data_IF_858312102086
#
_entry.id   IF_858312102086
#
_cell.length_a   1.000
_cell.length_b   1.000
_cell.length_c   1.000
_cell.angle_alpha   90.00
_cell.angle_beta   90.00
_cell.angle_gamma   90.00
#
_symmetry.space_group_name_H-M   'P 1'
#
loop_
_entity.id
_entity.type
_entity.pdbx_description
1 polymer ?
#
# COMPACT_ATOMS: atom_id res chain seq x y z
N UNK A 1 12.56 -15.53 -26.63
CA UNK A 1 12.97 -14.98 -25.66
C UNK A 1 12.98 -13.33 -25.81
N UNK A 2 12.36 -12.52 -25.29
CA UNK A 2 12.01 -11.25 -25.27
C UNK A 2 12.80 -10.07 -24.35
N UNK A 3 13.41 -9.14 -25.37
CA UNK A 3 14.13 -7.98 -24.42
C UNK A 3 13.86 -6.43 -24.02
N UNK A 4 13.98 -6.11 -23.19
CA UNK A 4 13.65 -5.63 -22.26
C UNK A 4 14.85 -4.69 -21.25
N UNK A 5 15.10 -3.18 -21.68
CA UNK A 5 15.95 -2.65 -20.96
C UNK A 5 15.22 -2.79 -19.20
N UNK A 6 14.29 -2.43 -18.76
CA UNK A 6 13.90 -2.40 -17.41
C UNK A 6 12.41 -3.37 -17.50
N UNK A 7 12.52 -4.45 -16.95
CA UNK A 7 11.30 -5.68 -16.51
C UNK A 7 10.81 -5.38 -14.87
N UNK A 8 9.57 -4.88 -14.79
CA UNK A 8 9.09 -4.46 -13.50
C UNK A 8 8.05 -5.94 -13.44
N UNK A 9 7.81 -6.27 -12.46
CA UNK A 9 7.46 -7.47 -11.77
C UNK A 9 6.49 -7.18 -10.60
N UNK A 10 5.46 -7.25 -11.05
CA UNK A 10 4.08 -6.87 -10.30
C UNK A 10 3.68 -5.46 -10.66
N UNK A 11 2.06 -5.32 -10.90
CA UNK A 11 1.57 -4.18 -11.41
C UNK A 11 0.70 -3.38 -10.05
N UNK A 12 1.30 -3.67 -9.01
CA UNK A 12 0.47 -3.17 -7.75
C UNK A 12 0.85 -1.33 -8.06
N UNK A 13 0.74 -0.68 -6.91
CA UNK A 13 0.97 0.78 -7.21
C UNK A 13 2.58 1.11 -7.23
N UNK A 14 3.32 0.34 -6.14
CA UNK A 14 5.01 0.67 -6.80
C UNK A 14 5.33 0.01 -7.72
N UNK A 15 4.91 -1.25 -8.50
CA UNK A 15 5.13 -1.36 -10.06
C UNK A 15 5.00 -0.62 -10.88
N UNK A 16 3.61 0.12 -11.06
CA UNK A 16 2.91 1.03 -11.54
C UNK A 16 3.84 2.44 -12.12
N UNK A 17 3.94 2.52 -10.59
CA UNK A 17 5.28 4.30 -10.37
C UNK A 17 6.50 4.00 -10.98
N UNK A 18 6.81 2.17 -11.01
CA UNK A 18 8.24 2.35 -11.37
C UNK A 18 8.87 2.16 -12.92
N UNK A 19 7.22 1.68 -13.20
CA UNK A 19 7.19 1.51 -15.01
C UNK A 19 6.75 2.82 -15.26
N UNK A 20 6.06 3.65 -15.23
CA UNK A 20 6.15 4.82 -15.73
C UNK A 20 6.92 5.90 -15.42
N UNK A 21 7.83 5.93 -14.40
CA UNK A 21 9.23 6.69 -14.12
C UNK A 21 10.04 5.88 -15.07
N UNK A 22 10.23 4.53 -15.25
CA UNK A 22 11.34 4.04 -15.84
C UNK A 22 10.99 4.72 -17.46
N UNK A 23 10.02 4.53 -18.21
CA UNK A 23 9.38 4.97 -19.38
C UNK A 23 9.73 6.57 -19.51
N UNK A 24 9.24 7.29 -18.79
CA UNK A 24 9.54 8.39 -18.98
C UNK A 24 10.85 9.09 -19.13
N UNK A 25 11.71 7.78 -18.53
CA UNK A 25 13.04 8.58 -18.83
C UNK A 25 13.98 7.59 -19.68
N UNK A 26 13.19 7.51 -20.53
CA UNK A 26 13.70 7.16 -22.04
C UNK A 26 13.80 5.46 -22.17
N UNK A 27 13.70 4.30 -20.82
CA UNK A 27 13.99 3.01 -20.82
C UNK A 27 13.22 2.71 -21.07
N UNK A 28 13.28 1.64 -22.39
CA UNK A 28 12.04 0.73 -22.97
C UNK A 28 11.74 -0.01 -21.19
N UNK A 29 10.59 -0.15 -21.31
CA UNK A 29 9.99 -0.86 -19.68
C UNK A 29 8.79 -1.96 -20.20
N UNK A 30 9.24 -2.92 -19.76
CA UNK A 30 7.93 -4.10 -19.78
C UNK A 30 7.46 -4.42 -18.14
N UNK A 31 6.23 -4.27 -17.77
CA UNK A 31 5.32 -4.80 -16.70
C UNK A 31 4.77 -5.92 -16.72
N UNK A 32 5.10 -6.75 -15.93
CA UNK A 32 4.41 -8.53 -15.98
C UNK A 32 3.48 -7.91 -14.46
N UNK A 33 2.18 -8.65 -14.92
CA UNK A 33 1.06 -8.29 -13.72
C UNK A 33 0.54 -10.02 -13.43
N UNK A 34 0.02 -10.29 -12.55
CA UNK A 34 -0.86 -11.58 -12.17
C UNK A 34 -2.37 -11.57 -12.97
N UNK A 35 -2.67 -10.42 -12.39
CA UNK A 35 -4.09 -9.98 -12.81
C UNK A 35 -4.90 -9.11 -13.99
N UNK A 36 -5.82 -9.12 -14.73
CA UNK A 36 -6.42 -8.60 -16.04
C UNK A 36 -6.51 -7.03 -15.34
N UNK A 37 -5.99 -6.49 -14.32
CA UNK A 37 -5.58 -4.73 -13.84
C UNK A 37 -4.69 -4.94 -12.99
N UNK A 38 -4.09 -3.42 -12.83
CA UNK A 38 -3.02 -2.86 -12.10
C UNK A 38 -3.50 -2.54 -10.92
N UNK A 39 -2.84 -2.00 -9.82
CA UNK A 39 -2.84 -1.16 -8.85
C UNK A 39 -2.83 -1.90 -7.89
N UNK A 40 -2.45 -3.37 -7.53
CA UNK A 40 -2.06 -4.37 -6.58
C UNK A 40 -3.35 -3.61 -5.18
N UNK A 41 -3.25 -4.06 -4.03
CA UNK A 41 -3.97 -4.13 -3.08
C UNK A 41 -5.12 -2.59 -2.80
N UNK A 42 -4.63 -1.57 -3.45
CA UNK A 42 -5.43 -0.87 -3.68
C UNK A 42 -6.69 -1.09 -4.30
N UNK A 43 -6.55 -1.93 -5.63
CA UNK A 43 -7.84 -2.10 -6.09
C UNK A 43 -8.18 -4.00 -5.79
N UNK A 44 -7.43 -4.57 -6.10
CA UNK A 44 -7.13 -6.18 -5.68
C UNK A 44 -7.83 -6.52 -4.39
N UNK A 45 -6.96 -6.05 -3.18
CA UNK A 45 -7.68 -5.97 -2.02
C UNK A 45 -8.82 -4.69 -1.19
N UNK A 46 -9.11 -3.40 -2.19
CA UNK A 46 -10.17 -2.27 -1.85
C UNK A 46 -9.52 -1.80 -0.98
N UNK A 47 -8.15 -1.74 -0.64
CA UNK A 47 -7.16 -0.88 0.48
C UNK A 47 -7.34 0.30 0.34
N UNK A 48 -8.41 1.18 0.87
CA UNK A 48 -8.37 2.55 0.72
C UNK A 48 -9.10 3.16 1.93
N UNK A 49 -9.15 4.44 2.52
CA UNK A 49 -8.64 5.59 1.60
C UNK A 49 -6.88 5.60 1.70
N UNK A 50 -6.64 6.27 0.66
CA UNK A 50 -4.47 6.32 0.88
C UNK A 50 -4.19 7.42 2.25
N UNK A 51 -3.37 6.63 3.03
CA UNK A 51 -3.13 7.44 4.58
C UNK A 51 -1.45 7.69 4.33
N UNK A 52 -0.85 8.61 3.93
CA UNK A 52 -1.19 10.08 4.27
C UNK A 52 0.06 10.65 3.23
N UNK A 53 -0.75 12.00 2.49
CA UNK A 53 0.45 12.52 1.30
C UNK A 53 1.06 14.05 2.64
N UNK A 54 -0.10 14.12 3.95
CA UNK A 54 0.75 15.44 4.19
C UNK A 54 1.25 14.53 6.24
N UNK A 55 2.18 15.62 6.06
CA UNK A 55 2.58 15.75 7.68
C UNK A 55 2.14 17.12 8.13
N UNK A 56 1.33 17.12 9.28
CA UNK A 56 0.40 18.19 9.68
C UNK A 56 -0.02 19.08 8.71
N UNK A 57 0.76 20.27 7.81
CA UNK A 57 -0.09 20.84 6.94
C UNK A 57 0.77 20.75 5.70
N UNK A 58 1.82 20.26 5.34
CA UNK A 58 2.71 20.24 4.54
C UNK A 58 2.33 18.63 3.91
N UNK A 59 2.45 18.93 2.54
CA UNK A 59 2.22 17.90 1.81
C UNK A 59 3.83 17.43 1.68
N UNK A 60 3.90 16.50 1.68
CA UNK A 60 5.13 15.34 1.15
C UNK A 60 5.29 14.51 0.83
N UNK A 61 4.29 13.78 -0.28
CA UNK A 61 4.27 13.33 -1.49
C UNK A 61 3.62 13.67 -2.23
N UNK A 62 4.53 13.67 -3.18
CA UNK A 62 4.43 14.34 -4.94
C UNK A 62 4.84 13.53 -5.74
N UNK A 63 4.79 13.71 -7.06
CA UNK A 63 5.37 13.29 -8.39
C UNK A 63 4.08 12.47 -8.76
N UNK A 64 4.64 11.16 -9.36
CA UNK A 64 3.30 10.21 -9.81
C UNK A 64 2.10 9.68 -9.05
N UNK A 65 2.67 9.93 -7.49
CA UNK A 65 1.28 9.43 -6.63
C UNK A 65 0.51 10.48 -6.62
N UNK A 66 0.63 11.77 -6.67
CA UNK A 66 -0.32 13.10 -6.46
C UNK A 66 -0.87 13.44 -8.39
N UNK A 67 -0.05 12.92 -9.53
CA UNK A 67 -0.83 12.93 -10.64
C UNK A 67 -1.67 11.95 -10.39
N UNK A 68 -1.58 10.58 -10.34
CA UNK A 68 -2.48 9.39 -9.72
C UNK A 68 -4.01 10.33 -9.33
N UNK A 69 -3.84 11.13 -7.66
CA UNK A 69 -4.73 11.57 -7.30
C UNK A 69 -5.60 12.63 -8.44
N UNK A 70 -4.62 13.62 -8.88
CA UNK A 70 -5.70 14.33 -9.55
C UNK A 70 -5.91 13.90 -10.70
N UNK A 71 -5.52 12.93 -11.78
CA UNK A 71 -6.36 12.35 -12.58
C UNK A 71 -7.93 11.81 -11.81
N UNK A 72 -7.35 10.98 -10.51
CA UNK A 72 -8.97 10.41 -10.16
C UNK A 72 -10.03 11.63 -10.07
N UNK A 73 -9.34 12.96 -9.35
CA UNK A 73 -9.95 14.19 -9.06
C UNK A 73 -10.99 14.22 -10.62
N UNK A 74 -10.21 14.80 -11.69
CA UNK A 74 -10.65 15.69 -12.94
C UNK A 74 -11.86 14.17 -13.52
N UNK A 75 -11.69 13.08 -12.78
CA UNK A 75 -12.68 12.07 -13.16
C UNK A 75 -13.83 11.83 -12.55
N UNK A 76 -14.30 12.65 -11.05
CA UNK A 76 -14.76 12.73 -10.09
C UNK A 76 -14.86 11.65 -9.41
N UNK A 77 -13.05 10.91 -8.98
CA UNK A 77 -13.26 9.59 -8.70
C UNK A 77 -12.59 9.96 -7.32
N UNK A 78 -12.08 11.04 -6.76
CA UNK A 78 -11.71 11.51 -6.12
C UNK A 78 -11.72 12.82 -5.08
N UNK A 79 -12.05 13.17 -4.06
CA UNK A 79 -12.28 14.03 -3.00
C UNK A 79 -10.73 15.22 -2.94
N UNK A 80 -9.93 14.10 -3.53
CA UNK A 80 -8.39 14.09 -3.26
C UNK A 80 -8.21 14.50 -1.85
N UNK A 81 -6.96 15.21 -1.02
CA UNK A 81 -6.68 15.28 0.20
C UNK A 81 -7.97 15.91 0.98
N UNK A 82 -8.70 14.91 2.18
CA UNK A 82 -9.19 15.68 3.14
C UNK A 82 -8.91 15.41 4.24
N UNK A 83 -8.73 16.21 5.18
CA UNK A 83 -8.83 15.93 6.91
C UNK A 83 -9.43 14.66 7.19
N UNK A 84 -8.41 13.94 8.28
CA UNK A 84 -9.15 12.59 8.84
C UNK A 84 -10.01 13.12 9.97
N UNK A 85 -11.08 13.06 9.91
CA UNK A 85 -12.32 12.93 10.93
C UNK A 85 -11.73 11.89 12.35
N UNK A 86 -10.85 11.44 12.14
CA UNK A 86 -10.73 10.17 13.34
C UNK A 86 -9.20 11.09 14.00
N UNK A 87 -8.68 11.78 13.75
CA UNK A 87 -7.31 12.37 14.05
C UNK A 87 -6.31 11.08 13.95
N UNK A 88 -6.57 10.19 13.42
CA UNK A 88 -5.66 9.80 13.13
C UNK A 88 -4.13 9.70 12.09
N UNK A 89 -4.25 10.18 10.99
CA UNK A 89 -3.36 10.87 10.20
C UNK A 89 -3.70 12.35 10.20
N UNK A 90 -2.60 13.17 9.50
CA UNK A 90 -2.97 14.35 8.85
C UNK A 90 -4.19 14.53 7.58
N UNK A 91 -4.44 13.91 6.62
CA UNK A 91 -4.91 13.85 5.30
C UNK A 91 -5.38 12.23 5.20
N UNK A 92 -6.23 11.67 4.81
CA UNK A 92 -7.05 10.92 3.87
C UNK A 92 -7.05 11.21 2.63
N UNK A 93 -7.25 10.24 1.50
CA UNK A 93 -7.36 10.09 0.15
C UNK A 93 -8.63 9.14 -0.25
N UNK A 94 -9.51 9.37 -0.13
CA UNK A 94 -10.68 8.94 -0.61
C UNK A 94 -10.60 8.48 -1.93
N UNK A 95 -10.83 7.34 -2.66
CA UNK A 95 -10.63 6.99 -4.05
C UNK A 95 -11.84 6.12 -4.64
N UNK A 96 -12.10 5.87 -5.79
CA UNK A 96 -12.70 4.53 -6.41
C UNK A 96 -11.51 3.93 -7.19
N UNK A 97 -11.79 2.42 -6.74
CA UNK A 97 -10.88 1.50 -6.91
C UNK A 97 -10.79 1.08 -8.60
N UNK A 98 -12.65 0.85 -9.03
CA UNK A 98 -12.62 0.90 -10.63
C UNK A 98 -11.57 2.10 -11.46
N UNK A 99 -12.19 3.18 -11.02
CA UNK A 99 -11.51 4.33 -11.82
C UNK A 99 -10.04 4.26 -11.68
N UNK A 100 -9.61 4.03 -10.44
CA UNK A 100 -7.86 3.62 -10.87
C UNK A 100 -7.47 2.73 -11.18
N UNK A 101 -7.58 1.90 -11.72
CA UNK A 101 -7.48 0.66 -12.85
C UNK A 101 -7.70 1.75 -13.74
N UNK A 102 -8.71 2.58 -14.41
CA UNK A 102 -8.22 3.02 -15.64
C UNK A 102 -7.40 3.85 -15.87
N UNK A 103 -7.44 5.07 -14.91
CA UNK A 103 -6.17 5.94 -14.67
C UNK A 103 -4.74 4.81 -15.03
N UNK A 104 -4.53 3.97 -14.34
CA UNK A 104 -3.04 3.27 -14.02
C UNK A 104 -3.46 2.69 -15.52
N UNK A 105 -4.02 2.00 -16.26
CA UNK A 105 -3.79 1.75 -17.93
C UNK A 105 -3.51 2.90 -19.41
N UNK A 106 -4.27 4.12 -18.41
CA UNK A 106 -4.18 5.55 -19.25
C UNK A 106 -2.47 5.96 -19.31
N UNK A 107 -1.89 6.06 -18.09
CA UNK A 107 -0.78 6.71 -17.67
C UNK A 107 0.52 5.21 -18.05
N UNK A 108 0.33 4.12 -17.77
CA UNK A 108 1.03 3.21 -18.70
C UNK A 108 0.74 3.52 -20.73
N UNK A 109 -0.13 3.31 -20.80
CA UNK A 109 0.14 3.81 -22.32
C UNK A 109 0.80 5.16 -22.68
N UNK A 110 0.62 6.16 -22.03
CA UNK A 110 1.18 7.47 -22.37
C UNK A 110 2.44 7.35 -22.22
N UNK A 111 2.68 6.28 -21.24
CA UNK A 111 4.40 6.55 -20.81
C UNK A 111 5.04 5.37 -21.44
N UNK A 112 4.32 4.59 -22.86
CA UNK A 112 4.82 3.56 -23.76
C UNK A 112 5.35 2.32 -23.02
N UNK A 113 4.75 1.92 -21.74
CA UNK A 113 5.28 1.18 -20.78
C UNK A 113 5.08 -0.52 -22.17
N UNK A 114 5.22 -1.34 -22.45
CA UNK A 114 5.01 -2.77 -22.41
C UNK A 114 4.08 -3.55 -21.22
N UNK A 115 3.34 -4.07 -21.80
CA UNK A 115 2.26 -4.88 -20.84
C UNK A 115 1.69 -6.14 -21.24
N UNK A 116 2.41 -7.19 -19.94
CA UNK A 116 2.08 -8.75 -19.76
C UNK A 116 0.78 -8.83 -18.95
N UNK A 117 -0.56 -8.56 -18.78
CA UNK A 117 -1.35 -9.11 -17.87
C UNK A 117 -1.61 -10.79 -18.08
N UNK A 118 -2.31 -11.48 -16.44
CA UNK A 118 -2.31 -12.60 -16.50
C UNK A 118 -1.28 -13.24 -17.08
N UNK A 119 0.19 -12.94 -16.64
CA UNK A 119 1.63 -13.04 -15.98
C UNK A 119 1.72 -13.64 -15.36
N UNK A 120 2.13 -15.20 -14.31
CA UNK A 120 2.70 -15.63 -13.25
C UNK A 120 3.72 -15.60 -13.29
N UNK A 121 4.59 -15.11 -11.87
CA UNK A 121 5.87 -15.28 -11.85
C UNK A 121 6.27 -16.87 -11.04
N UNK A 122 7.32 -16.95 -12.15
CA UNK A 122 7.98 -18.53 -12.15
C UNK A 122 9.24 -18.61 -11.19
N UNK A 123 9.98 -17.78 -12.38
CA UNK A 123 11.53 -17.67 -11.99
C UNK A 123 12.45 -16.64 -12.09
N UNK A 124 13.30 -16.46 -11.49
CA UNK A 124 14.49 -15.36 -11.77
C UNK A 124 15.66 -15.98 -12.82
N UNK A 125 15.51 -14.85 -13.76
CA UNK A 125 17.08 -15.75 -14.35
C UNK A 125 18.58 -15.06 -13.90
N UNK A 126 19.54 -15.60 -13.64
CA UNK A 126 20.91 -14.76 -13.10
C UNK A 126 22.31 -15.26 -13.46
N UNK A 127 22.92 -14.36 -13.96
CA UNK A 127 24.56 -14.97 -14.52
C UNK A 127 25.06 -14.44 -13.61
N UNK A 128 26.11 -15.24 -12.83
CA UNK A 128 26.70 -14.69 -11.68
C UNK A 128 26.00 -14.04 -10.71
N UNK A 129 26.18 -12.72 -9.93
CA UNK A 129 25.64 -12.16 -9.11
C UNK A 129 24.67 -11.29 -9.79
N UNK A 130 24.36 -11.01 -11.00
CA UNK A 130 23.41 -10.35 -11.51
C UNK A 130 22.12 -10.97 -11.91
N UNK A 131 21.32 -9.98 -11.96
CA UNK A 131 19.23 -10.75 -12.61
C UNK A 131 19.58 -10.71 -14.05
N UNK A 132 19.44 -11.20 -14.64
CA UNK A 132 19.57 -10.79 -16.59
C UNK A 132 17.99 -11.53 -16.83
N UNK A 133 16.70 -11.41 -15.91
CA UNK A 133 15.29 -12.06 -16.33
C UNK A 133 14.79 -13.00 -15.83
N UNK A 134 13.45 -12.84 -16.33
CA UNK A 134 12.32 -13.76 -15.91
C UNK A 134 11.44 -14.19 -16.39
N UNK A 135 11.28 -15.90 -15.64
CA UNK A 135 10.06 -16.26 -16.62
C UNK A 135 8.79 -16.51 -16.01
N UNK A 136 7.78 -16.09 -16.39
CA UNK A 136 6.11 -16.37 -16.10
C UNK A 136 5.49 -17.60 -16.89
N UNK A 137 4.58 -17.91 -16.39
CA UNK A 137 3.20 -18.61 -16.63
C UNK A 137 2.71 -17.75 -17.44
N UNK A 138 1.89 -18.33 -18.42
CA UNK A 138 0.20 -17.85 -19.27
C UNK A 138 -0.01 -18.74 -19.76
N UNK A 139 -1.45 -18.50 -19.96
CA UNK A 139 -2.27 -19.22 -20.74
C UNK A 139 -1.80 -19.55 -21.78
N UNK A 140 -0.81 -19.44 -22.59
CA UNK A 140 -0.36 -19.86 -23.44
C UNK A 140 1.23 -20.27 -23.40
N UNK A 141 1.22 -20.97 -22.16
CA UNK A 141 2.43 -21.47 -21.95
C UNK A 141 3.48 -20.81 -21.09
N UNK A 142 4.99 -21.02 -20.70
CA UNK A 142 5.99 -20.27 -20.15
C UNK A 142 6.21 -19.07 -21.33
N UNK A 143 6.54 -17.78 -20.58
CA UNK A 143 7.21 -16.71 -21.22
C UNK A 143 8.32 -15.96 -20.88
N UNK A 144 9.11 -16.02 -21.31
CA UNK A 144 10.69 -15.49 -21.11
C UNK A 144 10.77 -14.24 -21.47
N UNK A 145 11.53 -13.26 -20.43
CA UNK A 145 11.70 -12.17 -20.42
C UNK A 145 13.39 -11.99 -20.09
N UNK A 146 13.88 -11.16 -20.88
CA UNK A 146 15.50 -11.01 -20.38
C UNK A 146 15.87 -9.18 -20.61
N UNK A 147 16.28 -8.57 -19.56
CA UNK A 147 16.72 -7.44 -19.03
C UNK A 147 17.87 -7.16 -18.50
N UNK A 148 17.97 -5.63 -18.48
CA UNK A 148 19.15 -5.02 -18.25
C UNK A 148 18.89 -4.81 -17.29
N UNK A 149 17.93 -4.13 -16.14
CA UNK A 149 17.36 -4.39 -14.57
C UNK A 149 16.35 -4.82 -14.80
N UNK A 150 15.70 -5.40 -13.37
CA UNK A 150 14.93 -6.09 -13.01
C UNK A 150 14.12 -5.02 -11.41
N UNK A 151 12.99 -4.93 -11.57
CA UNK A 151 12.25 -4.45 -10.19
C UNK A 151 11.07 -5.40 -9.41
N UNK A 152 11.33 -5.79 -8.68
CA UNK A 152 10.44 -6.34 -7.80
C UNK A 152 9.66 -5.28 -7.14
N UNK A 153 8.83 -5.63 -7.88
CA UNK A 153 7.29 -4.95 -7.27
C UNK A 153 6.27 -6.03 -6.79
N UNK A 154 6.70 -7.10 -6.77
CA UNK A 154 5.48 -8.38 -6.56
C UNK A 154 5.30 -8.03 -4.96
N UNK A 155 5.80 -7.41 -4.23
CA UNK A 155 5.06 -7.44 -2.30
C UNK A 155 5.70 -8.33 -2.11
N UNK A 156 5.92 -9.60 -2.58
CA UNK A 156 6.06 -10.37 -1.78
C UNK A 156 7.47 -11.02 -1.86
N UNK A 157 8.63 -9.99 -2.71
CA UNK A 157 10.02 -10.43 -2.73
C UNK A 157 9.89 -11.79 -3.66
N UNK A 158 8.75 -11.86 -4.57
CA UNK A 158 9.41 -13.05 -5.17
C UNK A 158 10.68 -13.38 -5.68
N UNK A 159 11.02 -12.53 -6.33
CA UNK A 159 11.49 -12.04 -7.85
C UNK A 159 13.08 -12.37 -6.94
N UNK A 160 13.61 -11.26 -6.17
CA UNK A 160 14.42 -11.13 -4.82
C UNK A 160 14.60 -12.43 -4.31
N UNK A 161 13.88 -13.26 -3.58
CA UNK A 161 13.93 -14.81 -3.10
C UNK A 161 14.63 -15.90 -3.90
N UNK A 162 13.65 -15.77 -5.42
CA UNK A 162 13.52 -16.77 -6.45
C UNK A 162 15.61 -16.60 -6.62
N UNK A 163 15.91 -15.45 -6.83
CA UNK A 163 17.37 -15.10 -6.58
C UNK A 163 18.52 -15.28 -5.91
N UNK A 164 18.06 -15.75 -5.10
CA UNK A 164 18.58 -15.98 -3.62
C UNK A 164 19.34 -14.72 -2.91
N UNK A 165 18.56 -13.34 -2.91
CA UNK A 165 18.29 -13.04 -2.17
C UNK A 165 17.93 -12.95 -0.88
N UNK A 166 18.78 -12.87 0.44
CA UNK A 166 18.18 -12.92 2.08
C UNK A 166 16.63 -12.38 2.27
N UNK A 167 15.89 -13.19 2.90
CA UNK A 167 14.49 -12.35 3.08
C UNK A 167 14.74 -12.69 4.69
N UNK A 168 13.63 -11.61 5.29
CA UNK A 168 12.85 -11.57 6.81
C UNK A 168 11.63 -11.60 6.60
N UNK A 169 10.87 -12.18 7.31
CA UNK A 169 9.23 -12.08 7.41
C UNK A 169 9.02 -12.19 9.19
N UNK A 170 7.77 -11.38 9.34
CA UNK A 170 7.43 -11.22 11.01
C UNK A 170 8.34 -10.87 11.85
N UNK A 171 8.00 -10.39 13.03
CA UNK A 171 8.34 -10.49 13.97
C UNK A 171 9.81 -11.33 14.37
N UNK A 172 10.07 -11.44 15.39
CA UNK A 172 11.19 -12.38 16.37
C UNK A 172 10.85 -13.76 15.88
N UNK A 173 9.57 -13.87 15.72
CA UNK A 173 9.20 -15.33 16.24
C UNK A 173 8.73 -15.69 14.90
N UNK A 174 8.86 -15.03 13.80
CA UNK A 174 8.50 -14.87 12.69
C UNK A 174 6.83 -14.83 11.77
N UNK A 175 6.38 -14.27 13.17
CA UNK A 175 4.51 -14.03 13.31
C UNK A 175 4.54 -12.62 12.18
N UNK A 176 3.57 -12.99 11.30
CA UNK A 176 2.93 -11.72 10.35
C UNK A 176 1.94 -10.83 11.33
N UNK A 177 1.69 -9.95 10.68
CA UNK A 177 0.23 -8.77 11.28
C UNK A 177 -0.80 -9.42 10.08
N UNK A 178 -2.07 -9.52 10.91
CA UNK A 178 -3.58 -9.84 10.05
C UNK A 178 -3.49 -9.54 8.94
N UNK A 179 -4.29 -10.46 8.31
CA UNK A 179 -4.79 -10.00 6.66
C UNK A 179 -6.22 -9.64 6.72
N UNK A 180 -6.38 -8.60 5.81
CA UNK A 180 -8.10 -8.34 6.01
C UNK A 180 -8.52 -7.72 4.65
N UNK A 181 -9.94 -8.54 4.36
CA UNK A 181 -10.47 -8.57 3.15
C UNK A 181 -11.14 -6.79 3.26
N UNK A 182 -11.22 -6.16 2.40
CA UNK A 182 -12.25 -4.81 3.03
C UNK A 182 -13.28 -4.97 1.99
N UNK A 183 -14.38 -3.98 1.90
CA UNK A 183 -15.55 -4.27 1.16
C UNK A 183 -16.38 -2.80 1.52
N UNK A 184 -17.10 -2.11 0.07
CA UNK A 184 -17.70 -1.28 0.28
C UNK A 184 -19.64 -1.53 0.45
N UNK A 185 -20.09 -0.38 1.43
CA UNK A 185 -21.44 -0.90 1.72
C UNK A 185 -22.01 0.40 1.15
N UNK A 186 -22.87 -0.15 0.24
CA UNK A 186 -23.85 1.25 -0.48
C UNK A 186 -25.27 1.29 0.95
N UNK A 187 -25.76 2.92 0.10
CA UNK A 187 -27.08 2.82 0.61
C UNK A 187 -27.21 2.84 1.75
N UNK A 188 -26.17 3.51 2.36
CA UNK A 188 -26.07 4.26 3.91
C UNK A 188 -26.41 5.82 3.89
N UNK A 189 -27.33 5.98 5.60
CA UNK A 189 -27.59 7.10 5.46
C UNK A 189 -25.67 7.92 5.76
N UNK A 190 -25.41 8.86 5.67
CA UNK A 190 -24.05 9.09 5.94
C UNK A 190 -24.67 10.56 7.00
N UNK A 191 -25.74 11.10 6.92
CA UNK A 191 -26.53 12.18 7.67
C UNK A 191 -26.60 11.56 9.30
N UNK A 192 -27.65 10.56 9.42
CA UNK A 192 -27.82 9.46 10.61
C UNK A 192 -26.42 9.21 10.96
N UNK A 193 -26.03 8.77 10.46
CA UNK A 193 -24.28 7.85 11.17
C UNK A 193 -23.79 9.23 11.94
N UNK A 194 -23.42 10.55 11.11
CA UNK A 194 -22.82 12.06 11.61
C UNK A 194 -23.78 12.37 12.66
N UNK A 195 -24.98 12.53 12.37
CA UNK A 195 -25.45 13.03 13.91
C UNK A 195 -25.59 12.14 14.89
N UNK A 196 -25.53 10.35 14.95
CA UNK A 196 -25.35 9.52 15.90
C UNK A 196 -24.26 10.10 16.17
N UNK A 197 -22.65 9.93 16.06
CA UNK A 197 -21.03 10.19 15.98
C UNK A 197 -21.13 11.67 16.94
N UNK A 198 -21.78 12.54 16.36
CA UNK A 198 -21.89 13.80 17.18
C UNK A 198 -22.92 13.41 18.18
N UNK A 199 -23.96 13.02 18.75
CA UNK A 199 -24.61 12.67 19.72
C UNK A 199 -23.63 11.85 20.67
N UNK A 200 -22.83 10.85 20.61
CA UNK A 200 -22.02 10.20 21.26
C UNK A 200 -20.55 10.18 20.62
N UNK A 201 -19.99 11.69 21.30
CA UNK A 201 -18.60 11.63 21.07
C UNK A 201 -17.65 10.62 21.67
N UNK A 202 -18.30 10.03 22.75
CA UNK A 202 -17.31 9.73 23.86
C UNK A 202 -17.04 7.95 23.49
N UNK A 203 -17.82 7.77 22.79
CA UNK A 203 -17.59 6.40 21.47
C UNK A 203 -16.64 6.31 20.17
N UNK A 204 -16.24 7.93 20.30
CA UNK A 204 -14.92 7.43 19.09
C UNK A 204 -13.44 7.08 19.58
N UNK A 205 -12.87 7.00 19.18
CA UNK A 205 -11.34 6.76 18.94
C UNK A 205 -11.33 8.19 18.98
N UNK A 206 -10.64 9.33 19.63
CA UNK A 206 -9.96 10.09 19.25
C UNK A 206 -8.76 10.99 19.92
N UNK A 207 -7.65 11.97 19.81
CA UNK A 207 -6.74 12.42 20.60
C UNK A 207 -7.04 13.92 20.77
N UNK A 208 -8.55 14.08 20.07
CA UNK A 208 -8.79 15.56 20.26
C UNK A 208 -10.15 15.75 21.63
N UNK A 209 -9.36 17.10 22.03
CA UNK A 209 -10.30 16.75 23.60
C UNK A 209 -11.93 17.20 22.65
N UNK A 210 -12.81 16.87 24.34
CA UNK A 210 -13.75 17.29 23.55
C UNK A 210 -14.42 18.94 23.36
N UNK A 211 -14.89 19.39 22.50
CA UNK A 211 -14.84 20.79 21.61
C UNK A 211 -13.77 21.18 21.05
N UNK A 212 -12.71 20.57 20.45
CA UNK A 212 -11.65 20.89 19.40
C UNK A 212 -12.17 19.98 18.11
N UNK A 213 -13.23 19.39 17.86
CA UNK A 213 -13.63 18.50 16.63
C UNK A 213 -14.28 19.85 15.97
N UNK A 214 -13.62 20.82 15.06
CA UNK A 214 -14.15 21.05 14.07
C UNK A 214 -15.10 20.38 13.01
N UNK A 215 -16.45 21.12 12.81
CA UNK A 215 -17.67 20.32 11.98
C UNK A 215 -17.10 20.30 10.53
N UNK A 216 -15.93 19.02 10.30
CA UNK A 216 -15.44 18.88 9.18
C UNK A 216 -16.58 17.54 8.73
N UNK A 217 -16.75 17.51 7.72
CA UNK A 217 -17.12 16.66 7.10
C UNK A 217 -17.01 14.82 7.86
N UNK A 218 -18.19 14.21 7.80
CA UNK A 218 -17.50 12.81 8.30
C UNK A 218 -16.43 11.94 7.89
N UNK A 219 -15.54 12.06 7.71
CA UNK A 219 -14.69 11.31 6.98
C UNK A 219 -13.89 9.87 7.27
N UNK A 220 -13.66 9.53 8.53
CA UNK A 220 -13.27 8.13 8.82
C UNK A 220 -14.05 8.07 10.37
N UNK A 221 -14.77 7.14 10.63
CA UNK A 221 -15.09 6.26 12.50
C UNK A 221 -13.75 5.59 12.30
N UNK A 222 -13.77 6.07 13.85
CA UNK A 222 -12.96 4.54 14.38
C UNK A 222 -13.72 4.76 15.60
N UNK A 223 -14.46 3.68 16.27
CA UNK A 223 -15.05 3.68 17.51
C UNK A 223 -16.35 3.07 17.42
N UNK A 224 -17.25 3.51 18.02
CA UNK A 224 -19.02 2.75 18.42
C UNK A 224 -18.32 1.77 19.03
N UNK A 225 -17.81 1.98 20.20
CA UNK A 225 -17.02 0.86 21.04
C UNK A 225 -18.26 -0.01 21.81
N UNK A 226 -19.55 0.71 22.06
CA UNK A 226 -20.77 0.02 22.93
C UNK A 226 -21.22 -0.60 21.90
N UNK A 227 -21.64 -0.39 20.73
CA UNK A 227 -22.22 -0.60 19.90
C UNK A 227 -21.70 -2.20 19.64
N UNK A 228 -20.19 -1.96 19.23
CA UNK A 228 -19.42 -2.99 18.54
C UNK A 228 -19.29 -4.47 19.59
N UNK A 229 -19.21 -4.02 20.80
CA UNK A 229 -19.10 -5.05 22.28
C UNK A 229 -20.59 -5.51 22.72
N UNK A 230 -21.64 -4.65 22.16
CA UNK A 230 -22.62 -5.40 22.68
C UNK A 230 -23.24 -6.35 21.51
N UNK A 231 -22.93 -5.58 20.04
CA UNK A 231 -23.05 -7.35 19.06
C UNK A 231 -21.99 -8.75 19.16
N UNK A 232 -20.67 -8.21 20.08
CA UNK A 232 -20.02 -9.21 20.29
C UNK A 232 -20.47 -10.46 21.14
N UNK A 233 -21.36 -9.65 22.28
CA UNK A 233 -21.65 -10.07 23.63
C UNK A 233 -23.13 -11.50 22.87
N UNK A 234 -23.99 -10.46 22.41
CA UNK A 234 -25.32 -10.99 21.30
C UNK A 234 -24.79 -11.86 20.26
N UNK A 235 -23.04 -12.54 19.91
CA UNK A 235 -23.08 -13.10 19.02
C UNK A 235 -23.39 -12.89 17.68
N UNK A 236 -23.50 -11.58 17.44
CA UNK A 236 -23.82 -11.49 15.53
C UNK A 236 -22.72 -11.17 14.99
N UNK A 237 -21.32 -10.93 15.67
CA UNK A 237 -20.44 -10.89 15.42
C UNK A 237 -18.98 -12.21 15.84
N UNK A 238 -18.36 -12.42 15.33
CA UNK A 238 -17.45 -12.94 16.15
C UNK A 238 -15.74 -12.59 14.61
N UNK A 239 -15.39 -11.82 15.19
CA UNK A 239 -14.34 -10.66 14.37
C UNK A 239 -13.24 -10.38 15.11
N UNK A 240 -11.87 -10.66 15.47
CA UNK A 240 -11.28 -10.19 16.49
C UNK A 240 -10.76 -8.57 16.10
N UNK A 241 -11.66 -8.05 16.42
CA UNK A 241 -11.48 -6.35 16.41
C UNK A 241 -12.25 -5.45 17.58
N UNK A 242 -11.75 -4.41 18.06
CA UNK A 242 -11.84 -3.98 19.25
C UNK A 242 -12.94 -3.23 19.12
N UNK A 243 -13.06 -2.46 17.74
CA UNK A 243 -13.97 -1.20 17.55
C UNK A 243 -14.39 -1.89 15.74
N UNK A 244 -15.26 -0.72 15.77
CA UNK A 244 -15.65 -0.06 14.18
C UNK A 244 -15.03 1.24 13.58
N UNK A 245 -14.03 0.44 12.47
CA UNK A 245 -13.51 1.22 11.17
C UNK A 245 -13.82 1.38 10.11
N UNK A 246 -14.51 2.35 9.75
CA UNK A 246 -15.19 2.89 8.69
C UNK A 246 -14.51 4.02 7.83
N UNK A 247 -14.52 4.19 6.65
CA UNK A 247 -13.98 5.19 5.73
C UNK A 247 -14.81 5.83 4.84
N UNK A 248 -15.15 7.11 4.48
CA UNK A 248 -15.74 8.12 3.52
C UNK A 248 -15.53 7.20 2.65
N UNK A 249 -16.23 7.09 0.91
CA UNK A 249 -16.29 6.42 -0.12
C UNK A 249 -16.40 8.33 -0.81
N UNK A 250 -15.32 7.99 -2.32
CA UNK A 250 -15.78 9.54 -2.84
C UNK A 250 -17.58 9.83 -3.15
N UNK A 251 -18.26 8.13 -3.25
CA UNK A 251 -19.50 8.70 -3.14
C UNK A 251 -20.65 8.82 -1.75
N UNK A 252 -21.40 9.19 -1.91
CA UNK A 252 -21.92 9.80 -0.82
C UNK A 252 -22.83 9.16 0.05
N UNK A 253 -23.27 7.66 -0.29
CA UNK A 253 -24.03 7.25 -0.16
C UNK A 253 -22.90 5.47 0.23
N UNK A 254 -22.05 6.00 -0.06
CA UNK A 254 -20.89 4.62 0.25
C UNK A 254 -20.15 5.03 1.18
N UNK A 255 -19.67 3.71 1.93
CA UNK A 255 -18.38 3.76 2.92
C UNK A 255 -17.79 2.37 2.62
N UNK A 256 -16.47 2.73 3.16
CA UNK A 256 -15.24 1.52 2.82
C UNK A 256 -14.94 1.04 4.09
N UNK A 257 -15.33 -0.63 4.63
CA UNK A 257 -15.23 -0.94 5.73
C UNK A 257 -13.92 -1.97 5.68
N UNK A 258 -13.01 -1.52 6.64
CA UNK A 258 -11.80 -2.13 7.25
C UNK A 258 -12.03 -2.53 8.30
N UNK A 259 -13.03 -3.99 8.28
CA UNK A 259 -13.42 -4.93 9.70
C UNK A 259 -12.98 -6.19 9.66
N UNK A 260 -12.73 -6.74 8.57
CA UNK A 260 -12.35 -8.30 8.80
C UNK A 260 -10.96 -8.51 9.33
N UNK A 261 -10.97 -9.48 9.84
CA UNK A 261 -9.61 -9.92 10.44
C UNK A 261 -8.98 -10.90 10.44
N UNK A 262 -8.01 -11.75 9.74
CA UNK A 262 -8.07 -12.73 9.70
C UNK A 262 -6.19 -13.36 10.50
N UNK A 263 -6.11 -13.56 11.63
CA UNK A 263 -5.11 -13.83 12.39
C UNK A 263 -4.46 -15.24 11.89
N UNK A 264 -3.30 -15.21 12.55
CA UNK A 264 -2.03 -16.50 12.13
C UNK A 264 -2.17 -17.37 11.21
N UNK A 265 -1.62 -16.41 10.23
CA UNK A 265 -1.48 -16.85 9.38
C UNK A 265 0.05 -16.57 8.66
N UNK A 266 0.79 -17.62 8.03
CA UNK A 266 1.45 -17.49 7.05
C UNK A 266 0.90 -16.99 5.59
N UNK A 267 1.35 -15.98 4.85
CA UNK A 267 0.65 -15.20 3.52
C UNK A 267 1.97 -16.02 2.16
N UNK A 268 2.19 -16.55 2.77
CA UNK A 268 3.54 -17.64 2.16
C UNK A 268 3.04 -19.06 1.65
N UNK A 269 1.75 -19.55 2.59
CA UNK A 269 1.48 -20.80 2.72
C UNK A 269 0.02 -20.48 1.83
N UNK A 270 -0.12 -21.42 0.90
CA UNK A 270 -0.91 -21.15 -0.27
C UNK A 270 -2.38 -21.59 0.55
N UNK A 271 -2.04 -22.69 1.61
CA UNK A 271 -3.45 -23.35 2.44
C UNK A 271 -3.87 -22.51 3.39
N UNK A 272 -2.82 -21.25 4.30
CA UNK A 272 -3.51 -20.42 5.09
C UNK A 272 -4.11 -19.44 3.87
N UNK A 273 -3.19 -19.06 3.19
CA UNK A 273 -4.19 -18.20 1.80
C UNK A 273 -5.43 -18.23 1.99
N UNK A 274 -5.44 -19.29 1.51
CA UNK A 274 -7.18 -19.99 1.14
C UNK A 274 -8.14 -20.05 2.19
N UNK A 275 -7.63 -20.81 3.92
CA UNK A 275 -8.52 -19.93 4.52
C UNK A 275 -8.62 -18.93 5.39
N UNK A 276 -7.83 -18.02 4.85
CA UNK A 276 -8.22 -16.39 5.28
C UNK A 276 -8.88 -16.51 4.38
N UNK A 277 -8.86 -16.12 2.96
CA UNK A 277 -9.97 -15.52 1.56
C UNK A 277 -11.13 -16.35 2.18
N UNK A 278 -11.44 -17.44 2.60
CA UNK A 278 -12.58 -18.44 2.89
C UNK A 278 -13.47 -17.41 4.57
N UNK A 279 -12.24 -17.12 5.21
CA UNK A 279 -12.98 -16.70 6.65
C UNK A 279 -13.23 -15.55 6.61
N UNK A 280 -12.41 -14.58 5.86
CA UNK A 280 -12.88 -13.28 5.40
C UNK A 280 -14.13 -13.00 4.96
N UNK A 281 -14.50 -13.83 3.80
CA UNK A 281 -15.01 -13.53 3.35
C UNK A 281 -16.55 -14.00 4.21
N UNK A 282 -16.83 -15.01 4.59
CA UNK A 282 -17.59 -15.27 5.86
C UNK A 282 -17.95 -13.85 7.06
N UNK A 283 -16.65 -13.46 7.53
CA UNK A 283 -16.54 -12.44 8.32
C UNK A 283 -17.12 -11.25 7.83
N UNK A 284 -17.16 -10.94 6.27
CA UNK A 284 -18.10 -9.88 5.78
C UNK A 284 -19.44 -9.84 5.42
N UNK A 285 -19.75 -11.18 5.64
CA UNK A 285 -21.46 -11.26 5.72
C UNK A 285 -22.11 -11.05 7.36
N UNK A 286 -21.09 -11.70 8.16
CA UNK A 286 -21.33 -11.10 9.62
C UNK A 286 -21.57 -9.90 9.84
N UNK A 287 -20.68 -9.27 9.35
CA UNK A 287 -20.20 -7.45 9.01
C UNK A 287 -21.46 -7.22 8.41
N UNK A 288 -22.19 -7.04 7.52
CA UNK A 288 -23.36 -6.78 6.71
C UNK A 288 -24.82 -6.79 7.76
N UNK A 289 -24.41 -7.92 8.48
CA UNK A 289 -25.75 -8.12 9.61
C UNK A 289 -25.91 -7.53 10.97
N UNK A 290 -24.29 -7.02 11.09
CA UNK A 290 -23.92 -5.93 12.33
C UNK A 290 -24.73 -4.87 11.93
N UNK A 291 -24.02 -4.41 10.78
CA UNK A 291 -24.66 -2.89 10.49
C UNK A 291 -25.41 -2.48 10.22
N UNK A 292 -26.13 -3.52 9.41
CA UNK A 292 -27.91 -3.14 9.01
C UNK A 292 -28.59 -3.41 10.50
N UNK A 293 -28.34 -4.22 11.61
CA UNK A 293 -28.85 -4.24 12.71
C UNK A 293 -28.78 -3.59 14.39
N UNK A 294 -27.44 -2.70 13.85
CA UNK A 294 -27.19 -2.17 15.38
C UNK A 294 -26.35 -0.48 15.13
N UNK A 295 -25.73 -0.60 13.41
CA UNK A 295 -25.12 0.97 13.16
C UNK A 295 -25.92 1.96 12.72
N UNK A 296 -26.89 3.20 13.44
CA UNK A 296 -27.62 4.37 12.55
C UNK A 296 -26.84 4.66 11.31
N UNK A 297 -27.90 4.63 10.77
CA UNK A 297 -27.80 4.69 9.13
C UNK A 297 -27.30 3.72 8.09
N UNK A 298 -27.62 2.69 8.77
CA UNK A 298 -27.20 1.16 7.58
C UNK A 298 -28.41 0.30 7.74
N UNK A 299 -29.34 0.80 7.88
CA UNK A 299 -30.43 -0.57 8.00
C UNK A 299 -30.36 -0.72 6.86
N UNK A 300 -30.78 0.42 5.65
CA UNK A 300 -30.70 -0.33 4.29
C UNK A 300 -29.44 -0.66 3.31
N UNK A 301 -28.31 -0.64 4.08
CA UNK A 301 -26.63 -0.96 3.69
C UNK A 301 -26.89 -2.10 2.94
N UNK A 302 -26.27 -2.15 1.43
CA UNK A 302 -25.60 -3.61 0.69
C UNK A 302 -24.81 -3.59 0.25
N UNK A 303 -23.93 -4.79 0.54
CA UNK A 303 -22.33 -5.05 0.10
C UNK A 303 -22.30 -4.60 -1.60
N UNK A 304 -21.81 -3.17 -2.05
CA UNK A 304 -21.29 -2.60 -2.88
C UNK A 304 -20.02 -3.10 -3.95
N UNK A 305 -19.28 -3.90 -3.15
CA UNK A 305 -18.07 -4.90 -4.03
C UNK A 305 -17.39 -5.28 -2.59
N UNK A 306 -16.85 -6.08 -2.54
CA UNK A 306 -15.83 -7.05 -2.15
C UNK A 306 -14.17 -7.20 -2.40
N UNK A 307 -13.24 -6.72 -1.78
CA UNK A 307 -11.32 -7.11 -2.59
C UNK A 307 -11.87 -8.34 -3.22
N UNK A 308 -11.06 -8.58 -4.51
CA UNK A 308 -11.01 -10.08 -5.42
C UNK A 308 -10.20 -10.87 -4.83
N UNK A 309 -9.22 -10.29 -3.60
CA UNK A 309 -8.58 -11.09 -2.89
C UNK A 309 -8.31 -10.28 -1.98
N UNK A 310 -7.90 -11.20 -0.63
CA UNK A 310 -7.60 -10.74 0.60
C UNK A 310 -6.43 -9.97 0.93
N UNK A 311 -5.97 -8.83 1.54
CA UNK A 311 -5.15 -7.86 1.92
C UNK A 311 -3.89 -8.10 2.68
N UNK A 312 -2.61 -8.63 1.93
CA UNK A 312 -1.56 -8.80 3.06
C UNK A 312 -0.72 -7.57 3.21
N UNK A 313 -1.06 -7.70 4.53
CA UNK A 313 -0.02 -6.33 5.15
C UNK A 313 1.25 -6.47 5.17
N UNK A 314 1.92 -7.76 5.17
CA UNK A 314 3.49 -8.22 5.51
C UNK A 314 3.50 -9.47 5.22
N UNK A 315 4.45 -9.94 4.38
CA UNK A 315 5.60 -11.02 4.00
C UNK A 315 6.56 -10.98 4.04
N UNK A 316 7.32 -11.52 3.00
CA UNK A 316 9.25 -11.47 2.81
C UNK A 316 9.70 -10.01 2.67
N UNK A 317 10.39 -9.40 3.53
CA UNK A 317 11.45 -8.44 3.35
C UNK A 317 12.56 -8.16 2.86
N UNK A 318 13.37 -8.41 1.91
CA UNK A 318 14.21 -8.70 1.77
C UNK A 318 15.45 -8.12 2.72
N UNK A 319 16.96 -8.62 2.67
CA UNK A 319 18.40 -7.95 3.41
C UNK A 319 18.58 -6.85 2.29
N UNK A 320 18.36 -5.73 2.53
CA UNK A 320 19.01 -5.08 1.62
C UNK A 320 20.38 -3.99 2.16
N UNK A 321 20.61 -3.44 1.10
CA UNK A 321 22.26 -2.57 1.85
C UNK A 321 21.82 -1.42 3.19
N UNK A 322 20.88 -1.33 3.51
CA UNK A 322 20.22 -0.82 4.80
C UNK A 322 19.01 -1.50 5.00
N UNK A 323 18.85 -1.44 6.23
CA UNK A 323 17.72 -2.05 6.89
C UNK A 323 17.05 -0.31 7.92
N UNK A 324 15.73 -0.29 7.36
CA UNK A 324 14.98 0.68 7.75
C UNK A 324 14.47 0.45 8.88
N UNK A 325 14.79 1.28 10.11
CA UNK A 325 14.61 0.90 11.68
C UNK A 325 13.28 1.43 12.37
N UNK A 326 12.75 1.17 13.52
CA UNK A 326 11.62 1.54 14.16
C UNK A 326 12.19 2.35 14.77
N UNK A 327 13.48 3.06 15.23
CA UNK A 327 14.23 4.10 15.89
C UNK A 327 14.61 5.05 14.53
N UNK A 328 14.74 4.88 13.48
CA UNK A 328 14.67 6.11 11.96
C UNK A 328 13.67 6.37 11.93
N UNK A 329 12.44 5.65 12.03
CA UNK A 329 10.77 6.08 12.04
C UNK A 329 10.40 7.29 13.27
N UNK A 330 10.93 6.44 14.09
CA UNK A 330 10.31 7.44 15.41
C UNK A 330 11.29 8.84 15.84
N UNK A 331 12.76 9.04 15.27
CA UNK A 331 12.90 9.59 15.47
C UNK A 331 13.38 11.03 14.16
N UNK A 332 12.18 10.57 13.10
CA UNK A 332 12.48 11.02 12.16
C UNK A 332 13.82 11.72 11.39
N UNK A 333 14.48 10.13 11.14
CA UNK A 333 15.51 10.19 10.27
C UNK A 333 16.02 10.90 9.21
N UNK A 334 17.15 11.37 8.86
CA UNK A 334 17.30 11.69 7.12
C UNK A 334 18.56 11.30 6.68
N UNK A 335 18.62 11.12 5.93
CA UNK A 335 19.76 10.37 5.04
C UNK A 335 20.18 11.17 3.25
N UNK A 336 21.34 11.11 3.16
CA UNK A 336 22.10 12.05 1.67
C UNK A 336 21.45 11.50 0.80
N UNK A 337 20.94 9.78 1.12
CA UNK A 337 20.77 8.68 -0.41
C UNK A 337 18.69 8.41 -0.10
N UNK A 338 18.13 9.37 0.48
CA UNK A 338 16.52 9.88 0.58
C UNK A 338 16.09 10.14 -0.81
N UNK A 339 14.96 8.81 -0.93
CA UNK A 339 14.12 8.48 -2.23
C UNK A 339 12.72 8.41 -1.80
N UNK A 340 12.16 8.68 -0.94
CA UNK A 340 11.07 9.34 -0.55
C UNK A 340 10.88 9.47 1.46
N UNK A 341 9.58 10.15 1.72
CA UNK A 341 9.55 10.77 3.03
C UNK A 341 8.12 9.94 3.56
N UNK A 342 8.10 9.77 4.09
CA UNK A 342 7.07 9.81 5.18
C UNK A 342 6.57 9.95 6.42
N UNK A 343 5.08 10.33 6.80
CA UNK A 343 4.99 10.33 7.91
C UNK A 343 4.02 9.79 8.72
N UNK A 344 3.58 8.19 8.13
CA UNK A 344 2.32 7.67 8.99
C UNK A 344 3.20 6.78 10.02
N UNK A 345 2.10 6.61 11.32
CA UNK A 345 2.72 6.65 12.35
C UNK A 345 3.22 4.72 12.30
N UNK A 346 3.95 4.36 13.03
CA UNK A 346 4.34 2.98 13.20
C UNK A 346 3.38 2.24 13.79
N UNK A 347 2.24 1.56 12.95
CA UNK A 347 0.74 0.74 13.28
C UNK A 347 0.93 -0.79 13.01
N UNK A 348 1.58 -1.51 14.08
CA UNK A 348 1.58 -2.62 14.20
C UNK A 348 0.48 -3.61 14.65
N UNK A 349 -0.32 -4.08 13.75
CA UNK A 349 -1.50 -5.41 14.20
C UNK A 349 -0.50 -6.22 14.95
N UNK A 350 -1.74 -6.59 16.01
CA UNK A 350 -1.11 -8.14 16.64
C UNK A 350 -1.31 -9.27 15.82
N UNK A 351 -0.54 -9.77 15.89
CA UNK A 351 -0.88 -10.82 14.94
C UNK A 351 -1.24 -12.22 15.48
N UNK A 352 -1.63 -12.13 16.49
CA UNK A 352 -2.48 -13.47 17.32
C UNK A 352 -3.48 -12.73 17.89
N UNK A 353 -4.07 -11.60 17.69
CA UNK A 353 -5.36 -10.89 18.42
C UNK A 353 -6.45 -9.50 17.93
N UNK A 354 -7.07 -9.39 18.82
CA UNK A 354 -7.69 -7.74 18.26
C UNK A 354 -6.74 -6.47 18.04
N UNK A 355 -5.93 -6.44 18.75
CA UNK A 355 -5.64 -5.20 19.77
C UNK A 355 -4.17 -4.22 17.89
N UNK A 356 -3.68 -3.32 18.22
CA UNK A 356 -3.14 -2.60 17.60
C UNK A 356 -2.52 -1.67 18.17
N UNK A 357 -1.16 -1.72 18.30
CA UNK A 357 0.23 -0.84 18.71
C UNK A 357 0.42 0.18 17.71
N UNK A 358 0.16 1.30 18.58
CA UNK A 358 0.90 2.95 17.28
C UNK A 358 1.68 3.40 18.34
N UNK A 359 2.98 4.05 17.64
CA UNK A 359 3.55 4.30 17.90
C UNK A 359 3.94 6.01 16.90
N UNK A 360 3.66 7.37 17.18
CA UNK A 360 3.66 7.98 16.49
C UNK A 360 4.68 8.61 16.39
N UNK A 361 5.25 9.51 15.35
CA UNK A 361 6.24 10.57 15.13
C UNK A 361 6.00 12.22 16.16
N UNK A 362 6.95 12.72 15.88
CA UNK A 362 6.08 14.23 16.66
C UNK A 362 5.76 14.68 15.42
N UNK A 363 4.58 15.81 16.24
CA UNK A 363 3.60 16.13 14.86
C UNK A 363 4.57 17.08 14.34
N UNK A 364 3.87 17.38 12.84
CA UNK A 364 4.74 17.65 11.90
C UNK A 364 5.48 17.16 11.26
N UNK A 365 6.33 16.18 11.67
CA UNK A 365 7.69 15.52 11.48
C UNK A 365 7.32 14.43 10.62
N UNK A 366 8.41 14.13 9.61
CA UNK A 366 8.48 13.05 8.56
C UNK A 366 9.87 12.14 8.59
N UNK A 367 9.80 10.97 8.37
CA UNK A 367 11.26 10.65 8.49
C UNK A 367 11.26 10.30 7.09
N UNK A 368 12.58 10.24 6.20
CA UNK A 368 13.29 9.66 4.90
C UNK A 368 13.50 8.22 4.62
N UNK A 369 13.75 8.04 3.45
CA UNK A 369 13.91 6.37 3.13
C UNK A 369 14.76 6.13 2.20
N UNK A 370 15.83 5.37 2.88
CA UNK A 370 16.96 5.86 2.40
C UNK A 370 16.88 4.59 0.82
N UNK A 371 17.83 4.99 -0.26
CA UNK A 371 17.79 4.09 -1.39
C UNK A 371 18.25 2.52 -1.45
N UNK A 372 19.15 2.89 -0.27
CA UNK A 372 20.01 1.61 0.11
C UNK A 372 18.82 0.49 0.28
N UNK A 373 18.01 0.86 0.94
CA UNK A 373 16.60 -0.25 1.38
C UNK A 373 16.08 -0.99 0.04
N UNK A 374 16.30 -0.45 -1.15
CA UNK A 374 16.02 -1.16 -2.02
C UNK A 374 17.32 -1.72 -2.96
N UNK A 375 18.17 -1.57 -2.81
CA UNK A 375 19.54 -2.41 -2.77
C UNK A 375 19.93 -3.68 -2.64
N UNK A 376 19.48 -4.81 -3.06
CA UNK A 376 19.57 -6.27 -2.41
C UNK A 376 20.95 -6.01 -1.75
N UNK A 377 21.74 -6.81 -1.03
CA UNK A 377 22.97 -6.56 -0.49
C UNK A 377 24.05 -8.28 -1.27
N UNK A 378 23.04 -8.69 -1.96
CA UNK A 378 24.15 -10.16 -2.96
C UNK A 378 23.22 -10.30 -4.37
N UNK A 379 22.55 -9.20 -4.88
CA UNK A 379 22.54 -9.37 -6.13
C UNK A 379 22.80 -8.28 -6.93
N UNK A 380 22.63 -7.91 -8.50
CA UNK A 380 23.06 -6.77 -9.15
C UNK A 380 22.00 -6.83 -9.83
N UNK A 381 21.64 -5.44 -10.45
CA UNK A 381 20.89 -5.58 -11.23
C UNK A 381 19.26 -5.88 -10.98
N UNK A 382 19.33 -5.75 -9.69
CA UNK A 382 18.10 -5.85 -9.29
C UNK A 382 17.70 -5.09 -7.46
N UNK A 383 16.04 -3.95 -8.05
CA UNK A 383 15.79 -2.98 -7.51
C UNK A 383 14.62 -3.88 -6.90
N UNK A 384 14.25 -3.32 -5.49
CA UNK A 384 13.05 -3.66 -4.82
C UNK A 384 12.39 -2.61 -4.78
N UNK A 385 11.07 -2.46 -4.69
CA UNK A 385 9.94 -1.49 -4.24
C UNK A 385 8.79 -2.25 -3.78
N UNK A 386 8.39 -1.35 -3.01
CA UNK A 386 6.65 -1.43 -2.18
C UNK A 386 7.29 -2.21 -0.64
N UNK A 387 6.10 -2.73 -0.50
CA UNK A 387 6.50 -3.69 1.09
C UNK A 387 7.52 -4.17 1.29
N UNK A 388 8.04 -4.99 0.29
CA UNK A 388 9.26 -5.91 0.85
C UNK A 388 10.55 -5.64 0.47
N UNK A 389 10.56 -3.79 0.02
CA UNK A 389 12.03 -3.09 0.55
C UNK A 389 12.55 -3.80 2.23
N UNK A 390 13.66 -3.47 2.55
CA UNK A 390 14.73 -3.24 3.86
C UNK A 390 14.54 -2.97 4.51
N UNK A 391 13.21 -3.70 5.77
CA UNK A 391 12.54 -3.28 6.88
C UNK A 391 12.87 -4.08 8.11
N UNK A 392 12.72 -3.50 9.22
CA UNK A 392 12.48 -4.08 10.51
C UNK A 392 10.78 -4.24 10.22
N UNK A 393 9.93 -5.12 11.33
CA UNK A 393 9.00 -5.74 11.20
C UNK A 393 8.16 -4.60 11.87
N UNK A 394 8.75 -3.38 12.39
CA UNK A 394 7.82 -2.30 13.17
C UNK A 394 8.00 -1.23 12.13
N UNK A 395 9.19 -0.73 11.35
CA UNK A 395 9.42 -0.33 10.45
C UNK A 395 8.59 -0.26 8.84
N UNK A 396 8.56 -1.71 8.32
CA UNK A 396 7.63 -2.12 7.82
C UNK A 396 5.46 -1.40 7.92
N UNK A 397 5.36 -1.58 9.34
CA UNK A 397 4.16 -1.13 10.01
C UNK A 397 3.92 0.86 9.27
N UNK A 398 4.66 1.16 9.17
CA UNK A 398 4.75 2.53 8.31
C UNK A 398 4.69 2.83 7.17
N UNK A 399 5.96 2.22 6.35
CA UNK A 399 6.61 2.03 4.99
C UNK A 399 5.63 1.58 4.04
N UNK A 400 4.97 0.62 4.38
CA UNK A 400 3.94 -0.28 3.33
C UNK A 400 2.60 0.74 2.82
N UNK A 401 2.63 2.19 3.46
CA UNK A 401 1.09 2.81 2.81
C UNK A 401 1.32 2.87 1.61
N UNK A 402 0.20 3.15 0.92
CA UNK A 402 0.05 3.23 -0.58
C UNK A 402 0.54 4.84 -0.95
N UNK A 403 0.64 5.56 -0.63
CA UNK A 403 1.54 6.83 -0.72
C UNK A 403 2.91 6.75 -1.28
N UNK A 404 3.38 6.32 0.27
CA UNK A 404 5.29 5.59 0.56
C UNK A 404 5.40 4.92 -0.75
N UNK A 405 4.51 3.69 -0.91
CA UNK A 405 5.12 2.90 -2.23
C UNK A 405 5.14 2.88 -3.24
N UNK A 406 4.09 3.97 -3.46
CA UNK A 406 4.04 4.66 -5.08
C UNK A 406 5.40 5.41 -5.29
N UNK A 407 5.74 6.34 -4.16
CA UNK A 407 7.32 7.32 -4.48
C UNK A 407 8.27 6.43 -4.16
N UNK A 408 8.58 5.13 -3.33
CA UNK A 408 9.28 4.38 -3.82
C UNK A 408 8.92 3.58 -5.09
N UNK A 409 8.14 3.04 -5.70
CA UNK A 409 8.02 2.76 -6.83
C UNK A 409 8.23 4.05 -8.06
N UNK A 410 8.43 4.94 -8.22
CA UNK A 410 9.39 6.19 -8.94
C UNK A 410 10.28 6.18 -8.57
N UNK A 411 11.29 5.86 -7.70
CA UNK A 411 12.21 5.99 -7.48
C UNK A 411 13.12 4.90 -8.03
N UNK A 412 12.89 3.77 -8.21
CA UNK A 412 13.05 2.57 -8.42
C UNK A 412 13.13 2.50 -9.64
N UNK A 413 12.14 3.15 -10.79
CA UNK A 413 12.19 3.13 -12.03
C UNK A 413 12.75 4.15 -12.61
N UNK A 414 13.27 5.38 -12.13
CA UNK A 414 14.24 6.66 -12.16
C UNK A 414 15.59 5.68 -11.98
N UNK A 415 15.92 5.26 -10.88
CA UNK A 415 16.94 4.83 -10.58
C UNK A 415 17.69 3.81 -11.53
N UNK A 416 16.54 2.67 -12.52
CA UNK A 416 16.69 1.58 -13.10
C UNK A 416 16.99 2.62 -14.78
N UNK A 417 16.17 2.92 -14.96
CA UNK A 417 16.70 3.99 -16.33
C UNK A 417 17.89 4.96 -16.24
N UNK A 418 18.13 5.52 -14.94
CA UNK A 418 19.67 6.15 -14.81
C UNK A 418 20.91 5.04 -15.16
N UNK A 419 20.50 3.49 -14.47
CA UNK A 419 21.49 2.74 -14.44
C UNK A 419 21.25 2.24 -15.61
N UNK A 420 20.67 1.93 -16.96
CA UNK A 420 20.09 1.77 -17.99
C UNK A 420 21.21 2.16 -18.96
N UNK A 421 20.92 3.87 -18.84
CA UNK A 421 21.42 4.61 -19.80
C UNK A 421 23.02 5.12 -19.55
N UNK A 422 23.64 4.99 -18.18
CA UNK A 422 24.76 4.78 -18.03
C UNK A 422 25.35 3.60 -18.32
N UNK A 423 24.77 2.48 -18.29
CA UNK A 423 25.57 0.86 -17.94
C UNK A 423 26.50 0.95 -16.67
N UNK A 424 25.67 1.97 -15.79
CA UNK A 424 26.25 1.33 -14.62
C UNK A 424 25.16 0.16 -13.93
N UNK A 425 25.81 -0.56 -12.16
CA UNK A 425 25.17 -1.42 -11.70
C UNK A 425 23.87 -0.39 -11.31
N UNK A 426 22.72 -0.85 -10.75
CA UNK A 426 21.91 -0.02 -9.92
C UNK A 426 21.95 0.03 -8.62
N UNK A 427 23.17 -0.82 -8.15
CA UNK A 427 24.16 0.10 -6.33
C UNK A 427 24.70 0.78 -6.79
N UNK A 428 25.41 0.94 -7.85
CA UNK A 428 26.55 2.59 -8.38
C UNK A 428 25.39 3.33 -8.56
N UNK A 429 24.36 3.81 -9.10
CA UNK A 429 23.69 4.52 -9.18
C UNK A 429 23.72 5.91 -8.26
N UNK A 430 24.48 6.85 -8.92
CA UNK A 430 24.95 8.30 -7.68
C UNK A 430 23.42 8.87 -6.91
N UNK A 431 23.35 8.48 -5.56
CA UNK A 431 22.36 9.34 -5.05
C UNK A 431 21.99 10.95 -5.16
N UNK A 432 23.41 11.67 -5.60
CA UNK A 432 22.65 13.09 -5.94
C UNK A 432 21.98 13.28 -7.09
N UNK A 433 22.35 12.64 -8.14
CA UNK A 433 21.63 12.22 -9.62
C UNK A 433 20.77 11.85 -9.44
N UNK A 434 20.01 11.10 -8.77
CA UNK A 434 18.99 10.45 -8.53
C UNK A 434 17.90 11.28 -7.57
N UNK A 435 18.32 11.97 -6.71
CA UNK A 435 17.78 12.85 -5.79
C UNK A 435 17.25 14.01 -6.38
N UNK A 436 18.05 14.76 -7.38
CA UNK A 436 18.03 15.77 -8.31
C UNK A 436 17.02 15.08 -9.22
N UNK A 437 16.93 14.01 -10.00
CA UNK A 437 15.97 14.04 -10.80
C UNK A 437 14.58 13.64 -10.15
N UNK A 438 14.49 13.12 -9.08
CA UNK A 438 13.32 12.48 -8.06
C UNK A 438 12.61 14.11 -7.91
N UNK A 439 13.09 15.39 -7.52
CA UNK A 439 12.90 16.54 -7.56
C UNK A 439 12.41 17.03 -8.40
N UNK A 440 12.68 17.04 -9.47
CA UNK A 440 12.48 17.61 -11.10
C UNK A 440 11.37 17.00 -11.50
N UNK A 441 11.10 15.44 -11.06
CA UNK A 441 9.72 14.53 -11.34
C UNK A 441 8.71 15.37 -10.27
N UNK A 442 8.79 15.92 -9.47
CA UNK A 442 7.74 16.48 -8.40
C UNK A 442 7.86 15.64 -6.80
N UNK A 443 8.91 14.85 -7.10
CA UNK A 443 8.74 13.77 -5.61
C UNK A 443 9.14 14.81 -4.46
N UNK A 444 8.61 15.17 -3.57
CA UNK A 444 8.98 15.84 -2.71
C UNK A 444 10.32 15.41 -1.65
N UNK A 445 11.54 15.80 -1.56
CA UNK A 445 12.63 15.54 -0.83
C UNK A 445 13.37 16.67 0.16
N UNK A 446 12.52 17.50 -0.04
CA UNK A 446 13.02 18.93 1.32
C UNK A 446 12.75 18.59 2.39
N UNK A 447 13.90 18.81 3.10
CA UNK A 447 14.66 18.66 4.39
C UNK A 447 13.83 19.60 5.35
N UNK A 448 12.90 19.28 6.33
CA UNK A 448 12.12 19.60 7.11
C UNK A 448 12.61 20.09 8.43
#
# INVERSE_FOLDING_TARGET
>A
MLETGVLVIGGGNAGCAAAIASARHGARTTLVERYGFLGGTATAAMVGPWMTFHSGGDRIVGGIAQEIVERLMAKGASPGHVADSSDYVATITPFDPEVHKAVLFEMMREAGVELLLHGYFLSTETVGDGVTGATFATVAGSRRYQATVAIDATADALVAHSAGVPTQQGDERGRVQPASLMFRLSHVDMHELARYVREHPDQMRTSLAPGQRKAAALTAVAGLNEIWQAAVRDNIVDVPRELVSIFASPYADEVIVNMTRVVNINPLDPDDLTRAEVEARLQTMQLLDFFRTRVPGFANSRIAATGTQIGIRESRRIVGRYTLTADDVLNARQFDDAVARSAYPIDVHNPSGSGTTTKRLAPGKSYEIPYRCMVPVNREQLLVAGRCISTTHEALASVRLTPTVMTLGQAAGTAAALAVRSGSMVGEVDPAQLRATLEADGVDLRRT
#
